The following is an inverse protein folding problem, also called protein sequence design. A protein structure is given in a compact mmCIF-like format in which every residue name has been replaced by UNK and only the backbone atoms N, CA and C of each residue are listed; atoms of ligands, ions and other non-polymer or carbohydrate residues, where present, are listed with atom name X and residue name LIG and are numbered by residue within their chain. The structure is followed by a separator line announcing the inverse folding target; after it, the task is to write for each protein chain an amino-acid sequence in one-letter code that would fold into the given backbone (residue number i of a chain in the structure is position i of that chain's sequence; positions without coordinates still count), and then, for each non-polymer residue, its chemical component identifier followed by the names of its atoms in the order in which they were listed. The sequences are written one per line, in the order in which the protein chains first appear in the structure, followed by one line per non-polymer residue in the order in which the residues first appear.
data_IF_765900438167
#
_entry.id   IF_765900438167
#
_cell.length_a   1.000
_cell.length_b   1.000
_cell.length_c   1.000
_cell.angle_alpha   90.00
_cell.angle_beta   90.00
_cell.angle_gamma   90.00
#
_symmetry.space_group_name_H-M   'P 1'
#
loop_
_entity.id
_entity.type
_entity.pdbx_description
1 polymer ?
#
# COMPACT_ATOMS: atom_id res chain seq x y z
N UNK A 1 2.68 -13.92 1.54
CA UNK A 1 2.28 -14.70 0.46
C UNK A 1 2.04 -14.60 -0.76
N UNK A 2 2.20 -12.50 -1.38
CA UNK A 2 2.66 -12.27 -3.02
C UNK A 2 3.82 -11.97 -3.02
N UNK A 3 4.72 -11.88 -1.90
CA UNK A 3 6.16 -12.08 -2.25
C UNK A 3 6.91 -13.33 -3.22
N UNK A 4 6.26 -14.35 -2.48
CA UNK A 4 6.90 -16.11 -2.90
C UNK A 4 5.47 -16.27 -4.00
N UNK A 5 5.08 -15.78 -4.41
CA UNK A 5 4.05 -16.23 -5.23
C UNK A 5 4.92 -15.59 -6.76
N UNK A 6 5.19 -13.92 -6.18
CA UNK A 6 5.54 -13.42 -7.37
C UNK A 6 7.37 -13.97 -7.51
N UNK A 7 7.76 -14.54 -6.82
CA UNK A 7 9.31 -15.26 -6.95
C UNK A 7 9.32 -16.78 -7.34
N UNK A 8 8.27 -17.42 -7.23
CA UNK A 8 7.91 -18.82 -7.87
C UNK A 8 7.11 -18.33 -9.36
N UNK A 9 6.75 -17.33 -9.89
CA UNK A 9 6.21 -16.77 -11.34
C UNK A 9 6.90 -16.50 -11.84
N UNK A 10 7.42 -15.26 -11.65
CA UNK A 10 8.40 -14.87 -12.53
C UNK A 10 7.62 -13.32 -13.13
N UNK A 11 8.19 -12.35 -13.09
CA UNK A 11 7.75 -11.46 -13.99
C UNK A 11 8.45 -11.52 -15.66
N UNK A 12 8.12 -10.39 -16.33
CA UNK A 12 9.25 -10.16 -17.25
C UNK A 12 10.77 -9.91 -17.88
N UNK A 13 11.15 -9.96 -16.06
CA UNK A 13 12.40 -9.77 -16.26
C UNK A 13 12.96 -10.46 -15.33
N UNK A 14 12.04 -11.34 -14.70
CA UNK A 14 12.66 -11.86 -13.23
C UNK A 14 12.32 -13.33 -14.01
N UNK A 15 13.71 -14.36 -13.96
CA UNK A 15 13.33 -15.93 -14.44
C UNK A 15 13.00 -16.54 -12.91
N UNK A 16 11.35 -17.23 -13.33
CA UNK A 16 10.58 -18.06 -12.56
C UNK A 16 11.96 -18.93 -11.76
N UNK A 17 11.92 -18.97 -10.71
CA UNK A 17 12.78 -20.24 -10.16
C UNK A 17 12.17 -21.76 -10.42
N UNK A 18 10.70 -21.66 -11.01
CA UNK A 18 10.25 -22.68 -11.57
C UNK A 18 10.18 -22.89 -12.97
N UNK A 19 10.86 -21.88 -13.67
CA UNK A 19 10.92 -21.48 -15.62
C UNK A 19 9.38 -21.38 -16.42
N UNK A 20 8.42 -21.46 -15.15
CA UNK A 20 7.20 -21.24 -15.96
C UNK A 20 7.45 -20.03 -16.88
N UNK A 21 6.89 -20.31 -17.98
CA UNK A 21 6.39 -19.19 -19.32
C UNK A 21 5.67 -18.66 -19.21
N UNK A 22 5.10 -17.13 -19.34
CA UNK A 22 3.47 -16.37 -19.34
C UNK A 22 3.01 -17.28 -20.10
N UNK A 23 1.60 -17.40 -20.02
CA UNK A 23 0.70 -18.21 -20.37
C UNK A 23 0.79 -19.23 -20.40
N UNK A 24 1.47 -19.98 -19.59
CA UNK A 24 1.14 -21.80 -19.35
C UNK A 24 0.29 -21.78 -18.86
N UNK A 25 -0.39 -23.13 -18.79
CA UNK A 25 -1.46 -22.95 -17.83
C UNK A 25 -1.55 -23.24 -16.83
N UNK A 26 0.14 -23.68 -15.84
CA UNK A 26 0.86 -23.22 -14.71
C UNK A 26 0.46 -22.38 -14.37
N UNK A 27 0.77 -20.95 -15.36
CA UNK A 27 0.42 -19.53 -14.66
C UNK A 27 -0.38 -18.78 -14.00
N UNK A 28 -1.68 -19.30 -14.89
CA UNK A 28 -3.48 -19.73 -14.66
C UNK A 28 -3.86 -20.47 -13.53
N UNK A 29 -3.01 -21.26 -13.45
CA UNK A 29 -3.09 -21.86 -11.36
C UNK A 29 -2.89 -21.55 -10.14
N UNK A 30 -1.36 -20.76 -10.88
CA UNK A 30 -0.77 -20.08 -9.92
C UNK A 30 -1.78 -18.94 -9.67
N UNK A 31 -2.29 -18.23 -10.58
CA UNK A 31 -3.19 -16.69 -10.36
C UNK A 31 -4.44 -17.26 -9.74
N UNK A 32 -4.99 -18.32 -10.01
CA UNK A 32 -5.85 -18.90 -9.20
C UNK A 32 -5.78 -19.18 -7.93
N UNK A 33 -5.05 -20.22 -7.95
CA UNK A 33 -4.48 -19.89 -6.13
C UNK A 33 -4.43 -18.89 -5.78
N UNK A 34 -3.50 -18.11 -6.25
CA UNK A 34 -3.73 -16.77 -5.41
C UNK A 34 -4.62 -15.58 -5.35
N UNK A 35 -5.45 -16.10 -5.78
CA UNK A 35 -6.75 -15.37 -5.86
C UNK A 35 -7.69 -16.31 -4.38
N UNK A 36 -7.58 -17.67 -4.52
CA UNK A 36 -8.02 -18.36 -3.74
C UNK A 36 -7.82 -18.04 -2.24
N UNK A 37 -6.23 -18.14 -2.25
CA UNK A 37 -5.86 -17.71 -1.12
C UNK A 37 -5.73 -16.45 -0.12
N UNK A 38 -5.69 -15.15 -0.88
CA UNK A 38 -6.46 -13.99 -0.62
C UNK A 38 -8.15 -13.95 0.32
N UNK A 39 -8.94 -14.74 -0.57
CA UNK A 39 -9.92 -15.03 -0.49
C UNK A 39 -10.39 -16.44 1.11
N UNK A 40 -9.39 -17.17 1.12
CA UNK A 40 -9.12 -17.54 2.36
C UNK A 40 -8.62 -16.85 3.72
N UNK A 41 -7.52 -16.12 3.34
CA UNK A 41 -7.12 -15.37 4.19
C UNK A 41 -8.20 -14.14 4.90
N UNK A 42 -8.68 -13.52 3.66
CA UNK A 42 -9.84 -12.56 3.94
C UNK A 42 -11.21 -13.38 5.07
N UNK A 43 -11.36 -14.42 4.95
CA UNK A 43 -12.37 -15.13 5.57
C UNK A 43 -12.02 -15.72 7.09
N UNK A 44 -10.67 -15.80 7.18
CA UNK A 44 -10.27 -16.38 8.25
C UNK A 44 -10.09 -14.93 9.02
N UNK A 45 -9.26 -13.88 8.47
CA UNK A 45 -9.67 -12.18 8.97
C UNK A 45 -10.97 -11.65 9.39
N UNK A 46 -11.92 -12.02 8.78
CA UNK A 46 -13.40 -12.01 9.44
C UNK A 46 -13.97 -12.78 10.55
N UNK A 47 -13.75 -14.19 10.50
CA UNK A 47 -14.06 -14.92 11.67
C UNK A 47 -13.24 -14.82 12.69
N UNK A 48 -11.42 -14.73 12.64
CA UNK A 48 -11.01 -14.22 13.96
C UNK A 48 -11.27 -12.62 14.37
N UNK A 49 -11.76 -11.41 13.59
CA UNK A 49 -11.85 -10.52 13.90
C UNK A 49 -13.65 -10.07 14.42
N UNK A 50 -14.41 -11.09 14.11
CA UNK A 50 -15.70 -11.37 14.72
C UNK A 50 -15.72 -11.95 16.07
N UNK A 51 -14.77 -12.89 16.25
CA UNK A 51 -14.51 -14.01 17.13
C UNK A 51 -13.63 -12.91 18.50
N UNK A 52 -13.38 -12.45 18.11
CA UNK A 52 -12.18 -11.65 19.15
C UNK A 52 -13.32 -10.26 19.12
N UNK A 53 -14.06 -9.84 18.57
CA UNK A 53 -15.09 -8.88 18.69
C UNK A 53 -16.17 -9.44 19.96
N UNK A 54 -16.62 -10.24 19.72
CA UNK A 54 -17.47 -11.34 20.59
C UNK A 54 -16.60 -11.37 22.01
N UNK A 55 -15.71 -12.16 22.03
CA UNK A 55 -14.79 -12.26 23.60
C UNK A 55 -14.63 -10.53 24.28
N UNK A 56 -14.67 -9.10 23.39
CA UNK A 56 -14.53 -8.25 24.15
C UNK A 56 -15.84 -7.81 24.32
N UNK A 57 -16.93 -8.53 23.96
CA UNK A 57 -18.48 -8.22 24.42
C UNK A 57 -18.89 -9.10 25.76
N UNK A 58 -18.53 -10.12 25.63
CA UNK A 58 -18.61 -11.46 26.92
C UNK A 58 -17.87 -10.64 28.13
N UNK A 59 -16.76 -9.86 27.74
CA UNK A 59 -15.65 -9.70 28.86
C UNK A 59 -16.44 -7.93 29.07
N UNK A 60 -17.36 -7.26 29.06
CA UNK A 60 -18.04 -5.78 29.39
C UNK A 60 -16.65 -4.79 28.86
N UNK A 61 -15.98 -4.99 27.98
CA UNK A 61 -14.77 -4.47 27.50
C UNK A 61 -15.30 -2.39 27.39
N UNK A 62 -15.00 -1.77 27.79
CA UNK A 62 -15.43 -0.43 27.78
C UNK A 62 -14.44 0.12 26.59
N UNK A 63 -15.36 0.48 25.66
CA UNK A 63 -15.30 1.13 24.37
C UNK A 63 -14.78 2.53 24.48
N UNK A 64 -13.61 3.01 23.69
CA UNK A 64 -12.62 3.98 24.23
C UNK A 64 -13.19 5.13 22.67
N UNK A 65 -13.46 6.32 22.89
CA UNK A 65 -13.96 7.10 21.86
C UNK A 65 -13.10 6.97 20.67
N UNK A 66 -13.83 6.24 19.78
CA UNK A 66 -12.67 5.94 18.43
C UNK A 66 -12.14 4.19 18.02
N UNK A 67 -13.50 3.43 19.16
CA UNK A 67 -13.23 1.90 18.59
C UNK A 67 -14.16 1.99 17.78
N UNK A 68 -14.17 0.91 17.27
CA UNK A 68 -15.15 0.46 15.44
C UNK A 68 -15.63 -0.46 16.36
N UNK A 69 -17.51 0.01 16.03
CA UNK A 69 -18.44 -1.28 16.57
C UNK A 69 -18.77 -1.74 14.89
N UNK A 70 -18.23 -3.11 15.40
CA UNK A 70 -17.93 -4.18 14.44
C UNK A 70 -19.45 -5.34 14.45
N UNK A 71 -20.27 -4.17 13.34
CA UNK A 71 -21.50 -4.76 12.93
C UNK A 71 -21.31 -5.58 11.79
N UNK A 72 -21.99 -6.73 11.53
CA UNK A 72 -22.31 -7.02 9.84
C UNK A 72 -22.20 -6.47 8.91
N UNK A 73 -22.92 -5.45 9.02
CA UNK A 73 -23.14 -4.43 7.73
C UNK A 73 -21.55 -3.95 7.72
N UNK A 74 -20.84 -3.38 8.76
CA UNK A 74 -19.18 -2.63 8.97
C UNK A 74 -18.48 -3.48 8.33
N UNK A 75 -18.25 -4.57 9.16
CA UNK A 75 -16.92 -5.32 8.53
C UNK A 75 -17.33 -5.64 6.64
N UNK A 76 -18.90 -5.92 5.97
CA UNK A 76 -19.19 -6.07 4.73
C UNK A 76 -18.48 -4.91 3.77
N UNK A 77 -18.96 -3.61 4.68
CA UNK A 77 -18.27 -2.27 3.70
C UNK A 77 -17.02 -2.20 3.89
N UNK A 78 -16.00 -2.04 4.84
CA UNK A 78 -15.31 -2.23 5.22
C UNK A 78 -14.34 -3.49 3.98
N UNK A 79 -14.78 -4.09 4.14
CA UNK A 79 -14.15 -5.37 2.89
C UNK A 79 -13.96 -4.83 1.66
N UNK A 80 -15.11 -4.48 1.27
CA UNK A 80 -15.94 -3.46 -0.02
C UNK A 80 -14.57 -2.81 -0.52
N UNK A 81 -14.49 -1.59 0.18
CA UNK A 81 -13.64 -0.28 0.27
C UNK A 81 -12.07 -1.13 0.48
N UNK A 82 -12.00 -2.37 1.07
CA UNK A 82 -10.85 -2.38 1.17
C UNK A 82 -9.97 -3.16 -0.13
N UNK A 83 -11.41 -4.06 -0.48
CA UNK A 83 -10.85 -4.72 -2.45
C UNK A 83 -10.92 -3.44 -3.44
N UNK A 84 -11.74 -2.59 -3.17
CA UNK A 84 -11.99 -1.16 -4.42
C UNK A 84 -10.05 -0.77 -4.34
N UNK A 85 -10.13 -0.30 -2.75
CA UNK A 85 -8.53 0.47 -2.56
C UNK A 85 -7.54 -0.24 -3.00
N UNK A 86 -7.66 -1.60 -2.62
CA UNK A 86 -6.57 -2.55 -3.58
C UNK A 86 -6.27 -2.62 -4.34
N UNK A 87 -7.51 -2.37 -5.50
CA UNK A 87 -7.54 -2.97 -6.96
C UNK A 87 -6.61 -1.35 -7.39
N UNK A 88 -6.90 -0.15 -6.68
CA UNK A 88 -7.02 1.18 -7.27
C UNK A 88 -5.16 1.05 -6.77
N UNK A 89 -5.18 0.82 -5.48
CA UNK A 89 -3.33 0.74 -5.00
C UNK A 89 -2.30 -0.10 -6.03
N UNK A 90 -3.04 -0.90 -6.67
CA UNK A 90 -1.76 -1.61 -7.56
C UNK A 90 -2.31 -1.00 -8.51
N UNK A 91 -3.22 -0.83 -8.92
CA UNK A 91 -2.89 0.23 -10.27
C UNK A 91 -2.21 1.22 -10.81
N UNK A 92 -2.54 2.12 -9.49
CA UNK A 92 -1.46 3.28 -9.49
C UNK A 92 -0.11 3.23 -8.77
N UNK A 93 0.04 1.85 -8.36
CA UNK A 93 1.56 1.56 -7.90
C UNK A 93 1.19 2.49 -6.19
N UNK A 94 1.04 2.96 -6.01
CA UNK A 94 1.00 3.23 -4.61
C UNK A 94 0.47 2.63 -3.86
N UNK A 95 1.84 2.44 -2.27
CA UNK A 95 1.71 2.07 -1.37
C UNK A 95 0.01 2.40 -0.62
N UNK A 96 -0.44 0.90 -0.38
CA UNK A 96 -2.18 1.20 0.19
C UNK A 96 -2.53 1.68 1.42
N UNK A 97 -1.35 1.97 2.08
CA UNK A 97 -1.16 2.90 3.03
C UNK A 97 -2.19 4.29 3.03
N UNK A 98 -1.46 4.76 2.00
CA UNK A 98 -2.36 6.22 1.53
C UNK A 98 -3.91 6.16 1.74
N UNK A 99 -4.66 5.07 0.76
CA UNK A 99 -5.84 5.08 0.77
C UNK A 99 -6.09 4.63 1.94
N UNK A 100 -5.50 4.00 3.07
CA UNK A 100 -5.95 3.11 4.40
C UNK A 100 -6.25 4.15 5.40
N UNK A 101 -5.05 5.67 4.88
CA UNK A 101 -5.64 5.75 6.50
C UNK A 101 -7.02 7.13 6.52
N UNK A 102 -7.26 7.57 5.17
CA UNK A 102 -8.53 8.07 5.33
C UNK A 102 -9.83 7.50 5.22
N UNK A 103 -9.72 6.01 4.79
CA UNK A 103 -10.82 5.17 5.27
C UNK A 103 -10.90 4.68 6.68
N UNK A 104 -9.40 4.72 7.66
CA UNK A 104 -9.56 4.59 9.25
C UNK A 104 -10.15 5.88 9.40
N UNK A 105 -9.93 7.01 9.19
CA UNK A 105 -10.87 8.39 9.51
C UNK A 105 -12.27 8.30 9.63
N UNK A 106 -12.93 8.04 8.14
CA UNK A 106 -14.39 7.74 8.18
C UNK A 106 -14.82 6.77 8.79
N UNK A 107 -13.96 5.58 9.51
CA UNK A 107 -14.68 4.53 10.08
C UNK A 107 -14.40 5.03 11.65
N UNK A 108 -14.56 6.65 11.85
CA UNK A 108 -14.36 6.94 13.11
C UNK A 108 -12.95 6.63 13.66
N UNK A 109 -11.81 5.68 13.28
CA UNK A 109 -10.57 5.99 13.85
C UNK A 109 -9.53 6.98 14.71
N UNK A 110 -9.36 7.30 15.72
CA UNK A 110 -8.83 8.12 15.99
C UNK A 110 -7.32 8.51 15.24
N UNK A 111 -7.08 9.58 14.51
CA UNK A 111 -6.15 9.85 13.72
C UNK A 111 -4.91 9.18 13.71
N UNK A 112 -4.59 9.07 15.26
CA UNK A 112 -3.46 9.04 15.67
C UNK A 112 -2.86 7.22 15.71
N UNK A 113 -3.87 6.72 15.64
CA UNK A 113 -3.98 5.10 15.30
C UNK A 113 -3.95 5.01 14.22
N UNK A 114 -5.25 5.50 13.46
CA UNK A 114 -4.88 5.47 12.01
C UNK A 114 -3.64 5.56 10.90
N UNK A 115 -2.96 6.70 11.56
CA UNK A 115 -1.13 7.21 11.11
C UNK A 115 -0.38 6.13 11.07
N UNK A 116 -0.49 5.46 12.63
CA UNK A 116 0.24 4.56 12.91
C UNK A 116 0.09 3.20 12.04
N UNK A 117 -1.08 2.90 11.94
CA UNK A 117 -1.96 1.62 11.30
C UNK A 117 -1.05 1.53 10.13
N UNK A 118 -1.51 2.91 9.10
CA UNK A 118 -1.17 2.57 7.88
C UNK A 118 0.36 2.83 7.14
N UNK A 119 1.56 3.65 8.28
CA UNK A 119 2.61 3.86 8.10
C UNK A 119 3.50 2.41 7.92
N UNK A 120 2.96 1.22 9.21
CA UNK A 120 3.04 -0.19 9.15
C UNK A 120 2.72 -0.73 8.05
N UNK A 121 1.89 -0.90 7.86
CA UNK A 121 1.17 -1.72 6.04
C UNK A 121 2.11 -1.02 5.01
N UNK A 122 2.22 0.58 4.83
CA UNK A 122 3.22 0.70 4.35
C UNK A 122 4.42 0.53 4.18
N UNK A 123 5.42 0.46 4.78
CA UNK A 123 6.21 -0.58 5.64
C UNK A 123 6.43 -1.74 5.08
N UNK A 124 5.40 -2.81 5.81
CA UNK A 124 5.32 -4.35 5.02
C UNK A 124 5.14 -4.47 3.30
N UNK A 125 4.46 -3.31 3.07
CA UNK A 125 4.08 -3.44 1.46
C UNK A 125 5.52 -3.11 0.40
N UNK A 126 6.41 -2.08 0.96
CA UNK A 126 7.79 -1.61 0.53
C UNK A 126 8.62 -2.67 0.80
N UNK A 127 8.77 -3.02 1.91
CA UNK A 127 9.64 -3.97 2.49
C UNK A 127 9.79 -5.25 1.19
N UNK A 128 8.40 -5.58 1.19
CA UNK A 128 8.24 -6.91 0.24
C UNK A 128 8.78 -6.96 -1.07
N UNK A 129 8.25 -5.40 -1.41
CA UNK A 129 8.20 -5.07 -3.12
C UNK A 129 10.32 -4.98 -3.28
N UNK A 130 10.60 -4.04 -2.30
CA UNK A 130 12.37 -4.12 -2.67
C UNK A 130 13.18 -5.42 -2.45
N UNK A 131 12.79 -6.05 -1.82
CA UNK A 131 12.71 -7.94 -1.69
C UNK A 131 12.94 -8.16 -2.86
N UNK A 132 11.26 -8.13 -3.68
CA UNK A 132 11.29 -8.61 -5.49
C UNK A 132 12.33 -8.23 -5.56
N UNK A 133 12.40 -7.02 -5.87
CA UNK A 133 13.41 -6.00 -6.70
C UNK A 133 15.31 -6.08 -6.31
N UNK A 134 15.15 -6.77 -5.72
CA UNK A 134 16.38 -7.17 -5.22
C UNK A 134 16.52 -8.58 -5.67
N UNK A 135 15.94 -9.58 -5.61
CA UNK A 135 15.79 -10.73 -6.45
C UNK A 135 15.61 -10.38 -8.19
N UNK A 136 15.05 -9.69 -8.85
CA UNK A 136 15.28 -9.73 -9.87
C UNK A 136 16.34 -9.13 -10.31
N UNK A 137 17.72 -8.34 -9.93
CA UNK A 137 18.79 -8.02 -10.16
C UNK A 137 18.71 -6.63 -11.20
N UNK A 138 17.90 -5.93 -10.97
CA UNK A 138 17.70 -4.86 -11.34
C UNK A 138 18.48 -3.59 -10.48
N UNK A 139 18.64 -4.10 -9.13
CA UNK A 139 19.10 -3.05 -8.03
C UNK A 139 20.55 -2.69 -8.36
N UNK A 140 21.12 -1.68 -8.78
CA UNK A 140 22.12 -1.06 -8.88
C UNK A 140 22.36 -0.91 -7.26
N UNK A 141 22.96 -1.83 -6.79
CA UNK A 141 23.06 -1.75 -5.10
C UNK A 141 24.28 -0.41 -4.82
N UNK A 142 24.80 0.49 -5.24
CA UNK A 142 25.52 1.70 -4.50
C UNK A 142 25.02 2.86 -4.93
N UNK A 143 23.72 2.85 -5.91
CA UNK A 143 22.83 3.91 -5.98
C UNK A 143 21.62 3.70 -4.93
N UNK A 144 21.09 2.76 -5.15
CA UNK A 144 19.96 2.19 -3.51
C UNK A 144 20.91 2.21 -2.47
N UNK A 145 21.96 1.89 -2.10
CA UNK A 145 22.42 2.43 -0.72
C UNK A 145 22.73 3.90 -0.15
N UNK A 146 23.20 4.47 -1.78
CA UNK A 146 23.14 6.42 -1.41
C UNK A 146 22.16 7.22 -1.50
N UNK A 147 20.79 6.30 -2.27
CA UNK A 147 19.15 7.09 -1.73
C UNK A 147 18.97 6.95 -0.70
N UNK A 148 19.00 5.09 0.15
CA UNK A 148 18.52 5.20 1.05
C UNK A 148 18.51 5.93 2.56
N UNK A 149 20.33 5.95 2.22
CA UNK A 149 21.19 6.87 3.28
C UNK A 149 20.41 8.41 3.36
N UNK A 150 20.35 9.21 2.10
CA UNK A 150 19.35 10.51 2.21
C UNK A 150 18.15 10.53 2.56
N UNK A 151 17.81 8.92 2.30
CA UNK A 151 16.25 9.35 2.69
C UNK A 151 16.00 9.04 4.00
N UNK A 152 17.08 8.09 4.76
CA UNK A 152 16.66 8.18 6.41
C UNK A 152 17.24 9.89 6.96
N UNK A 153 18.19 10.41 6.37
CA UNK A 153 18.98 11.41 7.64
C UNK A 153 17.64 12.36 6.50
N UNK A 154 16.84 12.40 5.81
CA UNK A 154 15.94 13.62 5.63
C UNK A 154 14.62 13.04 5.88
N UNK A 155 14.17 11.96 6.30
CA UNK A 155 13.21 11.35 7.04
C UNK A 155 13.20 12.10 8.54
N UNK A 156 14.88 11.46 9.39
CA UNK A 156 15.02 11.33 10.44
C UNK A 156 14.87 13.31 10.63
N UNK A 157 15.39 13.91 10.00
CA UNK A 157 15.46 15.83 9.85
C UNK A 157 13.95 15.87 9.98
N UNK A 158 13.62 15.74 9.36
CA UNK A 158 11.71 15.72 8.72
C UNK A 158 10.90 15.26 9.84
N UNK A 159 10.87 14.48 10.77
CA UNK A 159 10.79 14.36 12.30
C UNK A 159 10.90 15.05 13.15
N UNK A 160 12.00 15.03 12.99
CA UNK A 160 12.44 16.17 14.13
C UNK A 160 12.17 17.41 14.22
N UNK A 161 12.52 17.98 13.48
CA UNK A 161 12.10 19.39 12.87
C UNK A 161 10.53 19.54 13.27
N UNK A 162 9.73 18.80 12.44
CA UNK A 162 8.50 19.11 12.49
C UNK A 162 7.95 18.83 14.23
N UNK A 163 8.53 17.43 14.85
CA UNK A 163 8.19 16.96 16.05
C UNK A 163 8.48 17.97 16.88
N UNK A 164 9.59 18.98 16.84
CA UNK A 164 9.82 20.09 17.37
C UNK A 164 8.68 21.67 17.34
N UNK A 165 8.99 21.46 16.20
CA UNK A 165 8.28 22.50 15.66
C UNK A 165 6.62 22.79 16.24
N UNK A 166 6.19 21.29 16.14
CA UNK A 166 4.73 21.09 16.78
C UNK A 166 4.64 21.32 18.15
N UNK A 167 5.57 20.83 18.99
CA UNK A 167 6.17 20.99 20.23
C UNK A 167 6.17 22.52 20.73
N UNK A 168 6.64 23.32 19.94
CA UNK A 168 6.78 24.39 20.29
C UNK A 168 5.50 25.35 19.93
N UNK A 169 4.91 25.10 19.30
CA UNK A 169 3.90 26.14 18.28
C UNK A 169 2.46 25.40 19.81
N UNK A 170 2.47 24.03 20.01
CA UNK A 170 1.08 23.83 20.94
C UNK A 170 0.02 23.47 19.53
N UNK A 171 -0.15 23.68 18.50
CA UNK A 171 -0.70 23.71 17.89
C UNK A 171 -0.85 22.63 16.90
N UNK A 172 -2.15 21.64 16.50
CA UNK A 172 -1.43 20.45 15.75
C UNK A 172 -2.14 20.94 14.24
N UNK A 173 -2.81 22.06 14.19
CA UNK A 173 -3.22 22.85 12.15
C UNK A 173 -1.92 22.96 11.68
N UNK A 174 -1.13 23.43 12.54
CA UNK A 174 0.13 23.82 11.55
C UNK A 174 0.52 22.35 10.82
N UNK A 175 0.94 21.15 11.40
CA UNK A 175 1.34 19.75 10.84
C UNK A 175 0.08 19.53 9.98
N UNK A 176 -0.72 19.59 9.58
CA UNK A 176 -2.23 19.40 8.73
C UNK A 176 -2.19 20.87 7.89
N UNK A 177 -1.71 21.88 7.44
CA UNK A 177 -1.48 22.38 6.83
C UNK A 177 -0.03 22.12 5.82
N UNK A 178 1.07 21.98 6.87
CA UNK A 178 2.13 21.58 5.62
C UNK A 178 2.28 20.20 4.98
N UNK A 179 1.15 19.57 5.79
CA UNK A 179 0.86 17.75 5.15
C UNK A 179 0.20 18.37 3.82
N UNK A 180 -0.83 19.05 3.67
CA UNK A 180 -1.61 19.59 2.80
C UNK A 180 -0.90 19.94 1.62
N UNK A 181 0.35 20.91 2.10
CA UNK A 181 0.64 21.57 1.21
C UNK A 181 2.19 20.85 0.52
N UNK A 182 2.40 19.40 0.65
CA UNK A 182 3.01 18.60 0.42
C UNK A 182 2.78 17.81 -0.27
N UNK A 183 1.71 17.11 0.21
CA UNK A 183 0.49 16.54 -0.71
C UNK A 183 -0.04 17.49 -2.20
N UNK A 184 -0.61 18.10 -2.07
CA UNK A 184 -0.74 19.24 -3.43
C UNK A 184 0.18 19.25 -4.22
N UNK A 185 1.41 19.61 -3.78
CA UNK A 185 2.83 19.79 -4.53
C UNK A 185 3.41 18.61 -4.79
N UNK A 186 3.06 17.36 -4.48
CA UNK A 186 3.47 15.98 -4.88
C UNK A 186 2.54 15.60 -5.96
N UNK A 187 1.17 15.77 -5.78
CA UNK A 187 -0.22 15.65 -6.96
C UNK A 187 0.22 16.40 -8.07
N UNK A 188 0.99 18.09 -8.01
CA UNK A 188 1.07 18.71 -9.52
C UNK A 188 2.28 18.11 -10.03
N UNK A 189 3.54 17.88 -9.04
CA UNK A 189 4.79 17.54 -9.54
C UNK A 189 3.99 16.14 -10.49
N UNK A 190 3.96 15.00 -9.77
CA UNK A 190 3.47 14.07 -10.54
C UNK A 190 2.86 14.06 -11.76
N UNK A 191 1.72 14.84 -11.58
CA UNK A 191 0.94 15.63 -12.66
C UNK A 191 1.37 15.81 -14.38
N UNK A 192 2.46 16.62 -13.79
CA UNK A 192 3.41 17.43 -14.36
C UNK A 192 4.33 15.72 -15.12
N UNK A 193 5.09 15.42 -14.42
CA UNK A 193 5.80 14.25 -15.01
C UNK A 193 5.05 13.13 -15.55
N UNK A 194 3.68 12.82 -15.16
CA UNK A 194 2.88 11.99 -16.04
C UNK A 194 2.22 12.61 -17.08
N UNK A 195 1.83 13.97 -17.50
CA UNK A 195 1.66 14.34 -18.71
C UNK A 195 2.66 14.52 -20.05
N UNK A 196 4.31 15.02 -19.23
CA UNK A 196 5.37 14.39 -20.15
C UNK A 196 5.87 12.92 -20.61
N UNK A 197 5.40 12.34 -19.79
CA UNK A 197 5.22 10.89 -20.12
C UNK A 197 4.76 10.26 -20.90
N UNK A 198 3.52 10.67 -21.28
CA UNK A 198 2.68 10.37 -22.16
C UNK A 198 2.36 11.08 -23.06
N UNK A 199 3.20 12.72 -23.31
CA UNK A 199 3.55 13.57 -24.16
C UNK A 199 4.40 12.31 -25.13
N UNK A 200 5.98 12.48 -24.36
CA UNK A 200 6.69 11.10 -24.92
C UNK A 200 6.61 10.10 -25.55
N UNK A 201 5.11 9.50 -25.06
CA UNK A 201 4.94 7.93 -25.70
C UNK A 201 3.89 8.28 -26.94
N UNK A 202 3.47 9.54 -27.05
CA UNK A 202 2.21 9.75 -27.88
C UNK A 202 3.74 9.90 -29.52
N UNK A 203 4.45 10.98 -28.92
CA UNK A 203 5.51 11.05 -30.05
C UNK A 203 6.46 10.11 -30.33
N UNK A 204 6.70 9.00 -29.72
CA UNK A 204 6.90 7.66 -30.06
C UNK A 204 6.49 7.21 -30.48
N UNK A 205 5.10 7.12 -31.37
CA UNK A 205 4.20 6.49 -31.76
C UNK A 205 4.02 5.07 -31.29
N UNK A 206 4.40 5.65 -29.66
CA UNK A 206 3.80 4.25 -28.88
C UNK A 206 2.38 4.43 -28.44
N UNK A 207 1.60 2.79 -29.11
CA UNK A 207 -0.17 2.69 -28.78
C UNK A 207 -0.38 3.04 -27.14
N UNK A 208 -1.27 4.47 -26.60
CA UNK A 208 -1.20 4.32 -25.30
C UNK A 208 -2.41 3.30 -25.02
N UNK A 209 -3.05 2.91 -25.41
CA UNK A 209 -4.10 2.00 -25.39
C UNK A 209 -3.75 0.71 -26.17
N UNK A 210 -2.39 0.25 -26.47
CA UNK A 210 -2.14 -1.23 -26.21
C UNK A 210 -2.02 -1.58 -24.98
N UNK A 211 -3.25 -2.31 -24.68
CA UNK A 211 -2.96 -3.27 -23.30
C UNK A 211 -2.15 -4.66 -23.96
N UNK A 212 -0.65 -4.64 -23.76
CA UNK A 212 -0.06 -5.92 -24.42
C UNK A 212 -0.80 -7.07 -24.09
N UNK A 213 -1.60 -8.12 -24.84
CA UNK A 213 -1.83 -9.45 -24.29
C UNK A 213 -1.35 -9.79 -23.70
N UNK A 214 -2.31 -10.13 -22.08
CA UNK A 214 -1.54 -10.90 -21.02
C UNK A 214 -0.55 -11.93 -21.39
N UNK A 215 -0.76 -12.62 -22.93
CA UNK A 215 0.57 -13.01 -23.58
C UNK A 215 0.53 -12.00 -24.85
#
# INVERSE_FOLDING_TARGET
AILLISLFRGNKNLKSIVGIKRCDPLDFILLAFQFLLLIVLTVINIVMLKREYQVKLDNDYQFVKGDIVWDQRSIIKFTIFAVIGGFISGAVGLSGGILFTPLFLDFGIAPSVASGTSMYMAMFATLSSSILFMFSGYIIYDYSFWLSFWAIVGTALGITIIGNAVKKSGRVSILVILLGFVITASMIAEGIVGTIDTIDQVNNNENLFEFNAYC
#
